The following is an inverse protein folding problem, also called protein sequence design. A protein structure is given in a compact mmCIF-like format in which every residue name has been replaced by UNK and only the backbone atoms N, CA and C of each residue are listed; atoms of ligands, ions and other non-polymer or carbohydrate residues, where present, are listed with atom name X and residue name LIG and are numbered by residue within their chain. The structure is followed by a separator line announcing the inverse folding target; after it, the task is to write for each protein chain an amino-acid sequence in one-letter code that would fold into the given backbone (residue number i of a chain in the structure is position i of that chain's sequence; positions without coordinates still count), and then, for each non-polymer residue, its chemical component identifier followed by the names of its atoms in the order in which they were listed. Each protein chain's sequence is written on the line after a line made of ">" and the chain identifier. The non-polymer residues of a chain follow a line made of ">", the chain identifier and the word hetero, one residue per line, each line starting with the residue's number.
data_IF_250496850119
#
_entry.id   IF_250496850119
#
_cell.length_a   1.000
_cell.length_b   1.000
_cell.length_c   1.000
_cell.angle_alpha   90.00
_cell.angle_beta   90.00
_cell.angle_gamma   90.00
#
_symmetry.space_group_name_H-M   'P 1'
#
loop_
_entity.id
_entity.type
_entity.pdbx_description
1 polymer ?
#
# COMPACT_ATOMS: atom_id res chain seq x y z
N UNK A 1 46.94 12.56 58.79
CA UNK A 1 47.59 11.48 57.17
C UNK A 1 46.55 10.70 57.48
N UNK A 2 45.65 10.79 55.85
CA UNK A 2 44.24 10.76 55.86
C UNK A 2 44.83 9.11 55.42
N UNK A 3 43.63 7.94 56.41
CA UNK A 3 44.06 6.95 55.85
C UNK A 3 43.41 6.27 54.77
N UNK A 4 43.60 5.81 53.45
CA UNK A 4 43.17 5.70 52.74
C UNK A 4 42.37 4.49 52.40
N UNK A 5 41.30 4.54 52.89
CA UNK A 5 40.45 2.79 53.03
C UNK A 5 40.40 1.94 51.90
N UNK A 6 41.77 1.15 51.52
CA UNK A 6 41.73 0.23 50.26
C UNK A 6 40.50 -1.06 50.68
N UNK A 7 39.10 -1.13 50.73
CA UNK A 7 38.10 -2.03 50.92
C UNK A 7 38.40 -2.99 49.72
N UNK A 8 38.79 -4.19 49.43
CA UNK A 8 38.81 -4.85 48.67
C UNK A 8 37.71 -5.67 48.72
N UNK A 9 37.78 -5.94 47.98
CA UNK A 9 35.60 -6.54 47.33
C UNK A 9 35.48 -8.21 47.88
N UNK A 10 34.88 -8.67 48.95
CA UNK A 10 34.89 -10.28 48.89
C UNK A 10 34.68 -10.78 48.65
N UNK A 11 34.73 -11.86 48.54
CA UNK A 11 34.58 -13.32 47.02
C UNK A 11 33.49 -13.64 47.60
N UNK A 12 32.99 -12.83 48.49
CA UNK A 12 31.09 -13.61 49.03
C UNK A 12 30.28 -12.52 47.98
N UNK A 13 30.86 -11.29 48.41
CA UNK A 13 30.21 -9.85 47.80
C UNK A 13 30.36 -10.43 45.57
N UNK A 14 31.37 -10.43 45.97
CA UNK A 14 31.47 -10.98 43.94
C UNK A 14 30.43 -12.29 43.53
N UNK A 15 30.51 -13.38 44.72
CA UNK A 15 29.75 -14.43 44.30
C UNK A 15 28.24 -14.14 44.22
N UNK A 16 27.80 -13.52 45.45
CA UNK A 16 26.15 -12.57 45.29
C UNK A 16 26.25 -11.90 44.08
N UNK A 17 26.68 -11.24 43.61
CA UNK A 17 26.92 -10.14 42.46
C UNK A 17 26.59 -10.72 41.21
N UNK A 18 27.43 -11.78 41.40
CA UNK A 18 27.57 -13.08 39.74
C UNK A 18 26.36 -13.54 39.96
N UNK A 19 25.63 -14.44 41.25
CA UNK A 19 24.00 -14.80 41.31
C UNK A 19 23.33 -14.16 40.69
N UNK A 20 23.10 -12.80 41.41
CA UNK A 20 21.92 -11.84 41.05
C UNK A 20 21.85 -11.26 39.61
N UNK A 21 23.19 -11.16 39.04
CA UNK A 21 23.37 -10.92 37.59
C UNK A 21 23.06 -12.11 36.69
N UNK A 22 23.13 -13.06 37.22
CA UNK A 22 23.10 -14.74 36.30
C UNK A 22 21.33 -14.74 36.41
N UNK A 23 20.32 -14.25 37.67
CA UNK A 23 18.78 -14.35 37.43
C UNK A 23 18.55 -13.48 37.10
N UNK A 24 19.10 -12.30 37.05
CA UNK A 24 18.40 -11.00 36.06
C UNK A 24 18.64 -10.97 35.02
N UNK A 25 20.11 -11.12 34.26
CA UNK A 25 20.24 -10.69 32.52
C UNK A 25 19.11 -11.47 32.00
N UNK A 26 18.62 -12.64 32.53
CA UNK A 26 17.66 -13.54 31.41
C UNK A 26 16.37 -12.83 30.99
N UNK A 27 15.72 -12.16 32.80
CA UNK A 27 14.91 -11.44 31.96
C UNK A 27 15.02 -10.26 31.66
N UNK A 28 15.89 -9.41 31.76
CA UNK A 28 16.48 -8.03 30.95
C UNK A 28 16.26 -8.42 29.34
N UNK A 29 17.04 -9.76 29.28
CA UNK A 29 17.36 -9.96 27.60
C UNK A 29 15.53 -10.29 26.83
N UNK A 30 14.80 -10.91 27.44
CA UNK A 30 13.55 -11.47 27.37
C UNK A 30 12.57 -10.10 27.28
N UNK A 31 12.79 -9.15 28.16
CA UNK A 31 11.87 -8.21 28.11
C UNK A 31 12.58 -7.41 26.80
N UNK A 32 13.76 -6.90 26.73
CA UNK A 32 14.23 -6.38 25.24
C UNK A 32 14.09 -7.04 24.17
N UNK A 33 14.34 -8.32 23.98
CA UNK A 33 13.74 -8.89 22.83
C UNK A 33 12.26 -8.99 22.60
N UNK A 34 11.53 -9.00 23.50
CA UNK A 34 10.10 -8.99 23.24
C UNK A 34 9.76 -7.38 22.59
N UNK A 35 10.24 -6.33 23.49
CA UNK A 35 10.33 -4.94 22.88
C UNK A 35 10.65 -4.59 21.36
N UNK A 36 11.80 -5.07 21.09
CA UNK A 36 12.49 -5.11 19.63
C UNK A 36 10.95 -5.73 18.52
N UNK A 37 10.70 -7.31 18.87
CA UNK A 37 9.40 -7.37 18.01
C UNK A 37 8.28 -6.72 18.37
N UNK A 38 8.08 -6.02 19.29
CA UNK A 38 6.62 -5.06 19.37
C UNK A 38 6.75 -4.21 18.78
N UNK A 39 8.55 -3.09 18.48
CA UNK A 39 8.09 -2.22 18.15
C UNK A 39 8.20 -2.34 16.54
N UNK A 40 9.24 -3.55 15.96
CA UNK A 40 9.04 -3.77 14.71
C UNK A 40 7.57 -4.53 13.87
N UNK A 41 6.56 -4.89 15.12
CA UNK A 41 5.55 -5.07 14.28
C UNK A 41 4.09 -4.05 14.08
N UNK A 42 4.36 -3.59 15.48
CA UNK A 42 4.03 -2.07 14.95
C UNK A 42 4.15 -0.92 13.95
N UNK A 43 5.34 -0.96 13.78
CA UNK A 43 6.14 -0.34 12.35
C UNK A 43 5.11 -0.82 11.13
N UNK A 44 5.73 -2.07 11.10
CA UNK A 44 4.72 -2.47 10.06
C UNK A 44 3.21 -2.57 9.38
N UNK A 45 2.86 -2.59 10.91
CA UNK A 45 1.22 -2.33 11.06
C UNK A 45 0.82 -0.99 10.66
N UNK A 46 1.73 0.09 11.35
CA UNK A 46 1.59 1.56 11.18
C UNK A 46 1.96 1.86 9.27
N UNK A 47 2.84 1.04 8.52
CA UNK A 47 3.09 1.41 7.33
C UNK A 47 2.34 0.67 6.15
N UNK A 48 1.50 -0.31 6.61
CA UNK A 48 0.47 -0.78 6.09
C UNK A 48 -0.88 0.31 6.32
N UNK A 49 -0.86 0.55 6.89
CA UNK A 49 -2.48 2.07 7.09
C UNK A 49 -2.06 3.00 6.41
N UNK A 50 -0.49 3.76 6.63
CA UNK A 50 -0.18 4.44 5.69
C UNK A 50 -0.17 4.36 4.05
N UNK A 51 -0.24 3.24 3.63
CA UNK A 51 0.14 3.20 2.15
C UNK A 51 -1.52 3.11 1.92
N UNK A 52 -2.27 2.10 2.83
CA UNK A 52 -4.04 2.37 2.41
C UNK A 52 -4.35 3.46 2.40
N UNK A 53 -3.93 4.64 3.21
CA UNK A 53 -4.53 5.76 3.43
C UNK A 53 -3.67 6.80 2.05
N UNK A 54 -2.60 6.26 1.68
CA UNK A 54 -1.58 7.26 0.59
C UNK A 54 -2.42 6.77 -0.89
N UNK A 55 -2.93 5.75 -1.11
CA UNK A 55 -3.40 5.03 -1.77
C UNK A 55 -5.21 5.87 -2.09
N UNK A 56 -6.16 6.25 -1.01
CA UNK A 56 -7.52 6.48 -0.62
C UNK A 56 -6.84 8.02 -1.46
N UNK A 57 -5.57 8.77 -0.72
CA UNK A 57 -5.09 9.91 -0.90
C UNK A 57 -4.96 10.69 -2.39
N UNK A 58 -4.25 9.48 -3.07
CA UNK A 58 -3.85 9.93 -4.45
C UNK A 58 -5.12 9.91 -5.38
N UNK A 59 -5.78 8.19 -5.71
CA UNK A 59 -6.93 8.38 -6.11
C UNK A 59 -8.10 9.46 -5.70
N UNK A 60 -8.35 9.85 -4.78
CA UNK A 60 -9.40 10.62 -4.26
C UNK A 60 -9.12 12.05 -5.11
N UNK A 61 -7.59 12.53 -4.92
CA UNK A 61 -7.65 13.73 -5.56
C UNK A 61 -7.62 13.69 -6.66
N UNK A 62 -7.43 12.78 -7.39
CA UNK A 62 -7.41 12.40 -9.33
C UNK A 62 -9.12 12.87 -9.58
N UNK A 63 -9.44 11.63 -8.83
CA UNK A 63 -11.03 12.00 -8.99
C UNK A 63 -11.80 13.31 -8.94
N UNK A 64 -11.61 13.83 -7.56
CA UNK A 64 -11.78 15.55 -7.50
C UNK A 64 -11.58 16.10 -9.18
N UNK A 65 -10.26 16.19 -8.86
CA UNK A 65 -9.39 17.25 -10.06
C UNK A 65 -10.13 16.90 -11.54
N UNK A 66 -10.42 15.55 -11.66
CA UNK A 66 -10.44 15.28 -13.11
C UNK A 66 -11.92 15.68 -13.78
N UNK A 67 -11.44 16.18 -15.09
CA UNK A 67 -12.91 16.28 -15.68
C UNK A 67 -13.73 15.01 -16.17
N UNK A 68 -12.92 13.71 -16.79
CA UNK A 68 -13.53 12.90 -17.15
C UNK A 68 -12.45 11.61 -16.33
N UNK A 69 -13.68 10.09 -15.91
CA UNK A 69 -13.08 8.97 -15.95
C UNK A 69 -13.23 8.49 -16.99
N UNK A 70 -12.33 7.58 -17.22
CA UNK A 70 -12.31 6.33 -18.43
C UNK A 70 -11.54 5.29 -17.44
N UNK A 71 -12.93 3.75 -17.48
CA UNK A 71 -12.15 2.22 -16.96
C UNK A 71 -12.06 1.95 -17.74
N UNK A 72 -11.35 0.76 -18.05
CA UNK A 72 -10.37 -0.22 -18.91
C UNK A 72 -11.08 -1.37 -18.40
N UNK A 73 -11.59 -2.39 -18.55
CA UNK A 73 -12.13 -3.98 -18.30
C UNK A 73 -12.12 -5.05 -19.14
N UNK A 74 -11.46 -5.91 -18.67
CA UNK A 74 -11.67 -7.37 -19.15
C UNK A 74 -12.57 -8.35 -18.48
N UNK A 75 -13.84 -8.88 -19.69
CA UNK A 75 -14.52 -9.41 -19.18
C UNK A 75 -13.68 -11.23 -18.64
N UNK A 76 -14.12 -11.20 -17.38
CA UNK A 76 -13.95 -12.81 -16.86
C UNK A 76 -15.29 -13.58 -16.64
N UNK A 77 -15.13 -14.72 -16.59
CA UNK A 77 -15.97 -15.59 -15.94
C UNK A 77 -16.82 -15.05 -14.38
N UNK A 78 -16.08 -14.38 -13.93
CA UNK A 78 -16.74 -13.80 -12.26
C UNK A 78 -17.20 -12.66 -12.80
N UNK A 79 -17.01 -11.94 -13.51
CA UNK A 79 -17.35 -10.34 -14.11
C UNK A 79 -16.56 -9.30 -14.62
N UNK A 80 -16.77 -8.34 -15.06
CA UNK A 80 -15.85 -7.42 -15.76
C UNK A 80 -15.15 -7.01 -14.33
N UNK A 81 -14.05 -7.69 -14.93
CA UNK A 81 -12.40 -7.09 -13.87
C UNK A 81 -11.78 -5.46 -14.65
N UNK A 82 -11.85 -4.30 -13.63
CA UNK A 82 -11.20 -3.48 -14.15
C UNK A 82 -9.61 -3.53 -13.92
N UNK A 83 -9.05 -3.71 -15.14
CA UNK A 83 -7.76 -3.12 -14.89
C UNK A 83 -6.88 -2.06 -14.58
N UNK A 84 -7.68 -1.12 -15.19
CA UNK A 84 -6.79 0.87 -15.30
C UNK A 84 -8.48 1.90 -15.56
N UNK A 85 -7.78 2.29 -14.67
CA UNK A 85 -8.46 3.84 -14.73
C UNK A 85 -7.61 4.95 -15.16
N UNK A 86 -8.00 5.57 -15.69
CA UNK A 86 -7.81 6.61 -16.61
C UNK A 86 -8.87 8.09 -16.48
N UNK A 87 -7.90 8.97 -15.53
CA UNK A 87 -8.02 10.24 -15.52
C UNK A 87 -8.18 11.77 -16.30
N UNK A 88 -9.20 12.16 -17.15
CA UNK A 88 -8.70 12.99 -17.52
C UNK A 88 -8.60 14.44 -16.92
N UNK A 89 -8.10 15.18 -16.77
CA UNK A 89 -8.06 16.57 -16.42
C UNK A 89 -8.11 17.88 -16.99
N UNK A 90 -8.70 18.81 -16.69
CA UNK A 90 -9.38 20.14 -17.42
C UNK A 90 -8.30 20.97 -18.26
N UNK A 91 -6.51 20.70 -17.93
CA UNK A 91 -5.53 20.72 -18.99
C UNK A 91 -5.87 19.84 -19.96
N UNK A 92 -5.93 18.78 -20.16
CA UNK A 92 -6.07 17.81 -20.96
C UNK A 92 -4.71 16.69 -20.65
N UNK A 93 -4.14 17.19 -19.60
CA UNK A 93 -2.93 15.84 -19.15
C UNK A 93 -4.21 14.62 -18.56
N UNK A 94 -3.63 13.54 -18.54
CA UNK A 94 -3.99 12.24 -18.16
C UNK A 94 -3.19 11.51 -17.17
N UNK A 95 -4.18 10.83 -16.06
CA UNK A 95 -3.06 10.11 -15.10
C UNK A 95 -3.96 8.72 -15.34
N UNK A 96 -2.76 7.72 -15.42
CA UNK A 96 -3.88 5.75 -15.63
C UNK A 96 -3.14 5.31 -14.68
N UNK A 97 -3.76 4.80 -13.24
CA UNK A 97 -3.77 4.12 -12.66
C UNK A 97 -4.13 2.85 -13.05
N UNK A 98 -2.88 1.58 -12.46
CA UNK A 98 -3.52 0.26 -12.23
C UNK A 98 -2.78 -0.45 -11.13
N UNK A 99 -3.22 -1.53 -10.70
CA UNK A 99 -2.68 -2.46 -9.84
C UNK A 99 -2.11 -3.72 -10.65
N UNK A 100 -0.58 -4.00 -10.23
CA UNK A 100 -0.18 -4.54 -10.71
C UNK A 100 1.04 -5.08 -10.25
N UNK A 101 1.63 -6.02 -10.51
CA UNK A 101 2.60 -6.94 -9.83
C UNK A 101 3.59 -7.14 -10.93
N UNK A 102 4.91 -6.72 -10.60
CA UNK A 102 6.57 -6.86 -11.62
C UNK A 102 7.23 -7.66 -10.95
N UNK A 103 7.46 -8.67 -11.27
CA UNK A 103 8.61 -10.11 -10.95
C UNK A 103 7.38 -11.08 -10.22
N UNK A 104 8.39 -12.17 -10.51
CA UNK A 104 7.76 -13.67 -9.65
C UNK A 104 8.48 -13.90 -8.71
N UNK A 105 9.01 -12.63 -7.91
CA UNK A 105 10.19 -13.86 -7.04
C UNK A 105 9.52 -12.79 -5.81
N UNK A 106 9.81 -13.52 -4.39
CA UNK A 106 9.26 -12.47 -2.99
C UNK A 106 9.69 -10.82 -2.86
N UNK A 107 10.50 -10.26 -3.52
CA UNK A 107 10.65 -8.81 -3.86
C UNK A 107 9.97 -7.78 -5.17
N UNK A 108 9.07 -8.80 -5.39
CA UNK A 108 8.28 -8.39 -6.60
C UNK A 108 7.16 -7.18 -6.11
N UNK A 109 7.68 -6.10 -6.51
CA UNK A 109 6.57 -5.37 -6.53
C UNK A 109 4.95 -5.14 -7.08
N UNK A 110 4.47 -5.56 -5.94
CA UNK A 110 3.09 -5.58 -6.06
C UNK A 110 2.09 -3.85 -5.23
N UNK A 111 1.42 -3.62 -6.03
CA UNK A 111 0.90 -2.51 -6.05
C UNK A 111 0.33 -1.50 -6.56
N UNK A 112 0.20 -0.37 -6.32
CA UNK A 112 -0.06 0.79 -7.17
C UNK A 112 0.32 1.54 -7.76
N UNK A 113 0.53 1.62 -9.26
CA UNK A 113 1.19 2.29 -10.42
C UNK A 113 0.83 3.57 -10.83
N UNK A 114 1.34 4.39 -11.75
CA UNK A 114 0.77 5.92 -11.98
C UNK A 114 1.18 5.85 -12.79
N UNK A 115 0.86 6.34 -14.21
CA UNK A 115 1.56 6.82 -15.58
C UNK A 115 0.87 8.00 -15.87
N UNK A 116 1.98 9.31 -15.67
CA UNK A 116 1.65 10.79 -16.22
C UNK A 116 1.53 10.96 -17.27
N UNK A 117 0.75 11.42 -17.92
CA UNK A 117 0.95 12.08 -19.61
C UNK A 117 0.45 12.59 -19.57
N UNK A 118 1.25 13.89 -19.93
CA UNK A 118 1.09 15.12 -20.45
C UNK A 118 0.25 15.16 -21.82
N UNK A 119 -0.33 16.31 -21.68
CA UNK A 119 -1.79 17.09 -23.12
C UNK A 119 -0.58 16.95 -24.45
N UNK A 120 -0.87 16.54 -25.49
CA UNK A 120 0.12 16.05 -26.27
C UNK A 120 1.05 14.89 -26.94
N UNK A 121 1.43 14.57 -26.04
CA UNK A 121 1.95 12.97 -25.70
C UNK A 121 0.75 11.76 -25.93
N UNK A 122 -0.24 11.74 -26.05
CA UNK A 122 -1.37 10.67 -26.83
C UNK A 122 -1.86 10.88 -27.77
N UNK A 123 -2.23 10.30 -28.60
CA UNK A 123 -3.37 10.03 -29.60
C UNK A 123 -5.12 9.54 -29.05
N UNK A 124 -5.85 10.17 -29.48
CA UNK A 124 -7.29 9.55 -29.41
C UNK A 124 -7.60 8.61 -30.40
N UNK A 125 -7.45 7.40 -30.99
CA UNK A 125 -8.35 6.54 -31.60
C UNK A 125 -8.70 5.84 -31.88
N UNK A 126 -10.19 6.00 -31.92
CA UNK A 126 -11.37 5.09 -31.89
C UNK A 126 -11.74 4.47 -30.36
N UNK A 127 -11.59 5.87 -29.90
CA UNK A 127 -11.79 6.41 -28.34
C UNK A 127 -10.88 5.70 -27.31
N UNK A 128 -9.63 5.15 -28.31
CA UNK A 128 -8.57 4.56 -26.88
C UNK A 128 -7.39 5.23 -27.20
N UNK A 129 -6.74 5.71 -25.73
CA UNK A 129 -5.21 6.76 -25.56
C UNK A 129 -4.40 5.33 -26.11
N UNK A 130 -3.81 6.22 -27.14
CA UNK A 130 -2.15 5.53 -27.50
C UNK A 130 -1.09 6.82 -27.05
N UNK A 131 0.01 6.47 -26.14
CA UNK A 131 0.75 6.67 -25.88
C UNK A 131 1.96 7.67 -27.09
N UNK A 132 2.12 8.20 -27.35
CA UNK A 132 3.09 8.41 -28.69
C UNK A 132 4.40 8.90 -28.12
N UNK A 133 4.98 8.75 -27.21
CA UNK A 133 5.86 8.71 -25.94
C UNK A 133 6.38 7.25 -25.31
N UNK A 134 7.16 6.95 -26.23
CA UNK A 134 7.97 5.76 -24.85
C UNK A 134 8.38 5.78 -24.05
N UNK A 135 8.51 6.92 -23.73
CA UNK A 135 9.77 7.38 -22.27
C UNK A 135 8.74 7.32 -20.95
N UNK A 136 7.79 7.53 -21.49
CA UNK A 136 6.61 7.47 -20.31
C UNK A 136 6.06 6.45 -19.93
N UNK A 137 6.46 6.04 -18.82
CA UNK A 137 6.06 4.54 -18.25
C UNK A 137 5.89 4.55 -16.72
N UNK A 138 5.14 3.69 -16.25
CA UNK A 138 4.34 3.24 -15.12
C UNK A 138 5.48 3.72 -14.03
N UNK A 139 5.05 4.29 -13.15
CA UNK A 139 6.07 5.01 -12.23
C UNK A 139 5.16 3.55 -11.10
N UNK A 140 6.27 2.88 -9.77
CA UNK A 140 5.43 2.51 -8.70
C UNK A 140 5.34 3.69 -7.89
N UNK A 141 4.27 3.47 -6.95
CA UNK A 141 3.50 4.66 -6.41
C UNK A 141 3.88 4.41 -4.71
N UNK A 142 3.05 3.13 -4.62
CA UNK A 142 2.60 2.11 -3.33
C UNK A 142 2.96 0.51 -3.56
N UNK A 143 4.12 0.04 -2.88
CA UNK A 143 4.20 -1.75 -2.84
C UNK A 143 3.18 -2.41 -1.74
N UNK A 144 3.75 -3.86 -1.58
CA UNK A 144 3.23 -4.15 -1.03
C UNK A 144 1.68 -4.40 -0.54
N UNK A 145 0.79 -4.11 -1.74
CA UNK A 145 -0.87 -4.96 -2.05
C UNK A 145 -1.14 -5.85 -1.77
N UNK A 146 -1.84 -6.98 -1.39
CA UNK A 146 -2.56 -7.81 -1.70
C UNK A 146 -3.48 -7.60 -2.82
N UNK A 147 -2.86 -7.73 -3.66
CA UNK A 147 -3.36 -7.59 -5.27
C UNK A 147 -4.89 -8.62 -5.91
N UNK A 148 -4.90 -9.59 -5.05
CA UNK A 148 -6.05 -11.03 -4.81
C UNK A 148 -7.18 -9.76 -3.77
N UNK A 149 -6.79 -8.75 -3.39
CA UNK A 149 -8.03 -8.38 -2.78
C UNK A 149 -8.00 -6.81 -2.86
N UNK A 150 -7.31 -6.40 -3.82
CA UNK A 150 -7.32 -4.74 -4.00
C UNK A 150 -7.42 -4.42 -5.46
N UNK A 151 -8.54 -3.84 -5.91
CA UNK A 151 -8.62 -3.46 -7.01
C UNK A 151 -9.98 -1.97 -6.87
N UNK A 152 -10.42 -1.86 -7.98
CA UNK A 152 -11.60 -1.08 -8.55
C UNK A 152 -12.74 -2.12 -9.39
N UNK A 153 -13.89 -1.02 -8.55
CA UNK A 153 -15.16 -1.54 -9.09
C UNK A 153 -16.12 -0.36 -9.48
N UNK A 154 -16.59 -1.21 -10.46
CA UNK A 154 -17.90 0.46 -10.42
C UNK A 154 -19.27 -0.16 -10.40
N UNK A 155 -20.00 0.75 -9.59
CA UNK A 155 -21.47 0.31 -9.68
C UNK A 155 -22.71 1.41 -9.72
N UNK A 156 -23.30 0.95 -10.90
CA UNK A 156 -24.30 1.57 -11.48
C UNK A 156 -25.33 1.41 -10.70
N UNK A 157 -26.28 2.53 -10.15
CA UNK A 157 -27.29 2.36 -9.77
C UNK A 157 -28.56 2.43 -10.52
N UNK A 158 -28.23 3.00 -11.75
CA UNK A 158 -29.30 3.24 -12.57
C UNK A 158 -28.28 2.61 -14.00
N UNK A 159 -29.10 3.52 -15.75
CA UNK A 159 -28.41 2.93 -16.76
C UNK A 159 -27.03 3.80 -16.89
N UNK A 160 -26.75 4.53 -15.62
CA UNK A 160 -25.19 5.13 -16.21
C UNK A 160 -24.44 5.14 -14.57
N UNK A 161 -23.45 4.65 -14.90
CA UNK A 161 -21.90 4.55 -13.77
C UNK A 161 -22.06 5.54 -12.84
N UNK A 162 -22.31 5.08 -11.00
CA UNK A 162 -22.59 6.34 -10.44
C UNK A 162 -21.65 6.53 -9.46
N UNK A 163 -21.16 5.03 -8.75
CA UNK A 163 -20.37 5.39 -8.21
C UNK A 163 -18.97 4.62 -8.46
N UNK A 164 -17.52 4.57 -8.13
CA UNK A 164 -16.54 4.20 -8.25
C UNK A 164 -15.79 3.95 -7.26
N UNK A 165 -15.91 2.12 -6.95
CA UNK A 165 -15.42 1.51 -5.50
C UNK A 165 -13.96 1.50 -5.74
N UNK A 166 -13.17 1.87 -4.56
CA UNK A 166 -11.66 1.07 -4.34
C UNK A 166 -11.58 0.41 -3.50
N UNK A 167 -11.01 -0.68 -3.56
CA UNK A 167 -10.58 -1.80 -2.52
C UNK A 167 -9.79 -1.65 -2.52
N UNK A 168 -8.90 -1.68 -1.36
CA UNK A 168 -7.39 -2.25 -1.22
C UNK A 168 -7.35 -3.17 0.51
N UNK A 169 -6.53 -3.84 0.26
CA UNK A 169 -6.21 -4.64 0.98
C UNK A 169 -4.08 -4.34 1.06
N UNK A 170 -3.65 -4.21 2.37
CA UNK A 170 -2.28 -4.27 2.17
C UNK A 170 -1.68 -5.86 2.47
N UNK A 171 -0.26 -6.32 2.44
CA UNK A 171 0.19 -7.25 2.38
C UNK A 171 0.54 -7.95 3.49
N UNK A 172 0.33 -9.04 4.16
CA UNK A 172 0.06 -9.30 5.29
C UNK A 172 1.71 -9.37 6.23
N UNK A 173 2.56 -8.56 6.23
CA UNK A 173 3.85 -8.43 7.22
C UNK A 173 3.70 -8.94 8.49
N UNK A 174 2.92 -8.95 9.01
CA UNK A 174 3.40 -9.81 10.03
C UNK A 174 3.07 -11.29 10.07
N UNK A 175 3.36 -12.19 9.81
CA UNK A 175 3.01 -13.74 9.66
C UNK A 175 3.10 -14.47 10.52
N UNK A 176 3.53 -14.30 11.72
CA UNK A 176 4.07 -15.33 12.95
C UNK A 176 3.24 -14.67 14.23
N UNK A 177 4.07 -14.76 15.16
CA UNK A 177 3.05 -14.55 16.25
C UNK A 177 2.06 -13.37 16.55
N UNK A 178 1.99 -12.64 15.76
CA UNK A 178 2.08 -10.81 15.68
C UNK A 178 0.81 -10.48 14.44
N UNK A 179 0.06 -12.10 13.96
CA UNK A 179 -0.88 -11.77 12.78
C UNK A 179 -1.71 -10.80 13.04
N UNK A 180 -2.49 -10.80 14.54
CA UNK A 180 -3.27 -9.68 14.76
C UNK A 180 -3.12 -8.16 14.21
N UNK A 181 -2.06 -8.05 14.26
CA UNK A 181 -1.16 -6.30 13.86
C UNK A 181 -0.64 -6.37 12.62
N UNK A 182 -2.14 -6.46 11.65
CA UNK A 182 -2.05 -6.67 10.35
C UNK A 182 -3.18 -5.71 9.89
N UNK A 183 -3.26 -4.84 8.99
CA UNK A 183 -4.82 -4.30 8.73
C UNK A 183 -5.62 -5.86 7.78
N UNK A 184 -6.28 -6.74 8.47
CA UNK A 184 -6.92 -7.92 8.08
C UNK A 184 -7.90 -7.76 7.26
N UNK A 185 -8.89 -6.41 7.07
CA UNK A 185 -10.13 -6.49 6.52
C UNK A 185 -9.42 -5.35 5.31
N UNK A 186 -10.78 -5.64 4.44
CA UNK A 186 -10.73 -4.99 3.60
C UNK A 186 -10.99 -3.30 3.42
N UNK A 187 -10.53 -2.40 2.93
CA UNK A 187 -11.14 -0.74 3.13
C UNK A 187 -11.30 -0.26 1.83
N UNK A 188 -12.60 -0.18 1.84
CA UNK A 188 -13.46 0.00 0.96
C UNK A 188 -13.71 1.75 0.82
N UNK A 189 -13.17 2.32 -0.16
CA UNK A 189 -14.07 3.41 -0.03
C UNK A 189 -14.84 3.88 -1.59
N UNK A 190 -15.77 4.35 -1.53
CA UNK A 190 -16.38 4.48 -2.25
C UNK A 190 -16.48 6.56 -2.99
N UNK A 191 -16.54 6.60 -4.62
CA UNK A 191 -16.73 8.01 -5.08
C UNK A 191 -17.44 7.62 -5.61
N UNK A 192 -18.01 8.99 -6.10
CA UNK A 192 -19.39 9.76 -6.84
C UNK A 192 -18.69 10.27 -7.76
N UNK A 193 -19.17 9.75 -8.73
CA UNK A 193 -18.54 9.51 -10.41
C UNK A 193 -19.69 9.61 -11.34
N UNK A 194 -21.05 10.09 -10.69
CA UNK A 194 -22.03 10.31 -11.57
C UNK A 194 -22.27 11.24 -13.29
N UNK A 195 -21.28 12.21 -12.83
CA UNK A 195 -21.21 13.21 -14.11
C UNK A 195 -19.69 13.32 -14.66
N UNK A 196 -18.97 12.34 -14.13
CA UNK A 196 -17.89 12.13 -14.73
C UNK A 196 -16.90 10.78 -15.82
N UNK A 197 -18.01 9.74 -15.45
CA UNK A 197 -17.62 8.83 -16.47
C UNK A 197 -18.08 8.02 -17.71
N UNK A 198 -16.79 7.63 -18.07
CA UNK A 198 -17.37 7.51 -19.96
C UNK A 198 -16.92 5.94 -19.55
N UNK A 199 -17.66 5.01 -20.27
CA UNK A 199 -17.41 3.37 -20.03
C UNK A 199 -16.69 2.91 -21.46
N UNK A 200 -15.16 2.49 -21.32
CA UNK A 200 -14.73 1.46 -22.49
C UNK A 200 -14.53 0.09 -22.36
N UNK A 201 -14.85 -0.51 -22.94
CA UNK A 201 -14.50 -1.98 -22.83
C UNK A 201 -12.74 -2.50 -23.78
N UNK A 202 -12.12 -3.00 -22.79
CA UNK A 202 -10.44 -3.62 -23.09
C UNK A 202 -11.50 -4.97 -24.13
N UNK A 203 -11.20 -4.85 -25.91
CA UNK A 203 -11.31 -6.24 -26.61
C UNK A 203 -9.43 -6.63 -26.81
N UNK A 204 -9.27 -7.87 -25.86
CA UNK A 204 -7.73 -8.32 -25.85
C UNK A 204 -8.04 -8.98 -27.28
#
# INVERSE_FOLDING_TARGET
>A
MLIKNKKGISLTEVLVALALVGIVSPLIFTIFVFGLEDYSTTTKYLNQQYSVMEVIRYIRQDIEAAKKVTYLYTEEAEGPEIKEIIFEFPNGDLRMWKFEALGDDGDSFKGLRLKSVPKGKYTLDDEKYEITDSSIEYQNIIDKLDLSQSGFEIKSESATPSKLILTIRPERLNKTRYRGRNVNENIITEFSVRYKINEKLLIE
#
